data_IF_864375790631
#
_entry.id   IF_864375790631
#
_cell.length_a   1.000
_cell.length_b   1.000
_cell.length_c   1.000
_cell.angle_alpha   90.00
_cell.angle_beta   90.00
_cell.angle_gamma   90.00
#
_symmetry.space_group_name_H-M   'P 1'
#
loop_
_entity.id
_entity.type
_entity.pdbx_description
1 polymer ?
#
# COMPACT_ATOMS: atom_id res chain seq x y z
N UNK A 1 29.17 0.10 30.95
CA UNK A 1 28.39 -0.95 30.08
C UNK A 1 27.45 0.23 29.20
N UNK A 2 27.41 0.86 28.46
CA UNK A 2 26.18 1.50 28.35
C UNK A 2 25.26 0.84 27.63
N UNK A 3 24.18 0.93 28.26
CA UNK A 3 23.03 -0.05 27.39
C UNK A 3 22.54 0.25 26.05
N UNK A 4 23.04 -0.20 24.92
CA UNK A 4 22.20 0.37 23.82
C UNK A 4 20.68 0.87 24.32
N UNK A 5 20.56 1.84 24.03
CA UNK A 5 19.27 2.58 23.91
C UNK A 5 18.23 3.32 22.57
N UNK A 6 18.65 1.39 21.92
CA UNK A 6 18.08 1.52 20.50
C UNK A 6 17.40 0.21 20.41
N UNK A 7 16.52 -0.28 19.72
CA UNK A 7 15.83 -1.71 19.86
C UNK A 7 16.93 -2.34 18.82
N UNK A 8 17.34 -3.36 18.78
CA UNK A 8 17.86 -4.30 17.38
C UNK A 8 17.28 -3.78 16.44
N UNK A 9 18.02 -3.92 15.18
CA UNK A 9 17.45 -3.82 13.82
C UNK A 9 17.22 -5.33 13.57
N UNK A 10 15.65 -5.81 13.02
CA UNK A 10 15.16 -6.58 12.55
C UNK A 10 15.32 -6.69 11.29
N UNK A 11 16.32 -7.82 10.89
CA UNK A 11 16.86 -8.00 9.34
C UNK A 11 15.70 -8.64 8.42
N UNK A 12 14.96 -9.62 8.78
CA UNK A 12 13.50 -9.79 8.42
C UNK A 12 12.88 -8.74 7.97
N UNK A 13 12.49 -7.52 8.55
CA UNK A 13 11.87 -6.22 8.33
C UNK A 13 11.98 -4.98 7.01
N UNK A 14 13.36 -5.28 6.86
CA UNK A 14 14.44 -4.46 6.05
C UNK A 14 14.03 -5.12 4.71
N UNK A 15 14.76 -6.70 4.63
CA UNK A 15 14.16 -7.75 3.56
C UNK A 15 12.98 -7.23 2.85
N UNK A 16 12.14 -7.25 3.67
CA UNK A 16 10.47 -7.27 3.01
C UNK A 16 10.15 -6.19 2.56
N UNK A 17 10.50 -5.06 3.36
CA UNK A 17 10.38 -3.81 2.63
C UNK A 17 11.34 -3.43 1.66
N UNK A 18 12.42 -4.23 1.51
CA UNK A 18 13.43 -3.85 0.49
C UNK A 18 12.65 -5.16 -1.08
N UNK A 19 11.56 -6.08 -0.77
CA UNK A 19 11.01 -6.63 -1.32
C UNK A 19 9.43 -6.17 -1.90
N UNK A 20 9.10 -5.41 -1.02
CA UNK A 20 8.12 -4.57 -1.55
C UNK A 20 8.32 -3.15 -2.42
N UNK A 21 9.07 -2.50 -1.96
CA UNK A 21 9.60 -1.05 -2.83
C UNK A 21 10.14 -1.89 -4.07
N UNK A 22 10.91 -3.59 -4.56
CA UNK A 22 10.87 -4.11 -5.72
C UNK A 22 10.41 -4.44 -6.19
N UNK A 23 8.76 -4.59 -5.95
CA UNK A 23 7.79 -5.36 -6.25
C UNK A 23 7.01 -4.16 -7.08
N UNK A 24 6.62 -2.97 -5.97
CA UNK A 24 6.49 -1.50 -6.67
C UNK A 24 6.91 -1.55 -7.79
N UNK A 25 8.16 -1.34 -7.66
CA UNK A 25 9.14 -1.07 -9.19
C UNK A 25 8.87 -1.89 -10.71
N UNK A 26 8.42 -3.09 -9.82
CA UNK A 26 8.09 -4.00 -11.30
C UNK A 26 6.60 -3.87 -11.84
N UNK A 27 5.72 -3.16 -11.00
CA UNK A 27 4.72 -2.78 -11.50
C UNK A 27 4.39 -1.68 -11.95
N UNK A 28 5.11 -0.75 -11.67
CA UNK A 28 5.00 0.59 -11.84
C UNK A 28 5.76 0.75 -13.36
N UNK A 29 6.72 -0.63 -13.76
CA UNK A 29 7.63 -0.25 -15.18
C UNK A 29 6.40 -0.86 -15.91
N UNK A 30 5.38 -1.58 -15.70
CA UNK A 30 4.30 -2.10 -16.78
C UNK A 30 3.33 -1.01 -16.48
N UNK A 31 3.03 -0.24 -15.50
CA UNK A 31 2.02 0.85 -15.69
C UNK A 31 2.47 2.28 -16.57
N UNK A 32 4.01 2.23 -16.47
CA UNK A 32 4.39 3.96 -16.49
C UNK A 32 5.46 4.17 -17.98
N UNK A 33 6.27 2.89 -17.73
CA UNK A 33 7.34 2.82 -18.61
C UNK A 33 7.15 1.82 -19.49
N UNK A 34 6.59 0.98 -20.15
CA UNK A 34 6.39 0.17 -21.01
C UNK A 34 5.16 0.67 -21.66
N UNK A 35 4.04 2.09 -21.55
CA UNK A 35 3.28 2.51 -22.36
C UNK A 35 4.11 3.67 -23.68
N UNK A 36 3.31 3.83 -24.52
CA UNK A 36 2.49 3.65 -25.15
C UNK A 36 2.70 2.88 -26.73
N UNK A 37 4.40 2.89 -26.86
CA UNK A 37 4.65 2.31 -28.10
C UNK A 37 4.64 0.81 -28.06
N UNK A 38 3.86 0.25 -28.82
CA UNK A 38 4.11 -1.38 -28.77
C UNK A 38 4.98 -1.68 -30.49
N UNK A 39 5.47 -2.24 -30.55
CA UNK A 39 5.99 -2.93 -31.93
C UNK A 39 4.47 -3.78 -32.60
N UNK A 40 4.23 -2.41 -34.16
CA UNK A 40 4.03 -3.34 -34.94
C UNK A 40 3.22 -4.62 -34.84
N UNK A 41 4.25 -5.22 -34.85
CA UNK A 41 3.90 -6.93 -35.42
C UNK A 41 5.28 -7.56 -34.42
N UNK A 42 4.11 -8.30 -33.62
CA UNK A 42 5.18 -9.65 -32.51
C UNK A 42 4.71 -10.85 -32.79
N UNK A 43 5.96 -11.49 -32.73
CA UNK A 43 6.07 -13.08 -33.20
C UNK A 43 4.76 -13.66 -31.73
N UNK A 44 3.83 -14.77 -32.36
CA UNK A 44 3.14 -14.95 -31.25
C UNK A 44 2.83 -15.66 -29.94
N UNK A 45 4.71 -16.26 -29.69
CA UNK A 45 4.80 -16.69 -28.93
C UNK A 45 5.34 -15.37 -27.84
N UNK A 46 5.93 -14.77 -28.56
CA UNK A 46 6.42 -13.19 -27.43
C UNK A 46 5.51 -12.34 -26.98
N UNK A 47 4.06 -12.15 -27.88
CA UNK A 47 3.07 -11.89 -27.98
C UNK A 47 2.28 -12.54 -26.20
N UNK A 48 2.55 -13.89 -26.43
CA UNK A 48 2.03 -14.96 -25.51
C UNK A 48 2.86 -14.69 -23.77
N UNK A 49 4.02 -14.47 -24.40
CA UNK A 49 4.95 -14.16 -22.93
C UNK A 49 4.94 -12.63 -22.40
N UNK A 50 4.33 -11.87 -22.81
CA UNK A 50 4.36 -10.63 -22.34
C UNK A 50 2.95 -10.52 -21.30
N UNK A 51 2.05 -11.10 -22.07
CA UNK A 51 0.69 -11.54 -21.71
C UNK A 51 0.90 -12.07 -20.05
N UNK A 52 1.25 -12.72 -20.47
CA UNK A 52 2.27 -14.05 -19.09
C UNK A 52 2.53 -13.49 -17.96
N UNK A 53 4.12 -12.36 -18.53
CA UNK A 53 4.38 -11.87 -17.69
C UNK A 53 3.99 -10.66 -16.89
N UNK A 54 2.76 -9.57 -17.39
CA UNK A 54 1.79 -8.19 -17.39
C UNK A 54 0.90 -8.94 -16.26
N UNK A 55 -0.20 -10.29 -16.87
CA UNK A 55 -0.47 -10.88 -15.75
C UNK A 55 -0.22 -11.23 -14.19
N UNK A 56 0.78 -12.07 -14.55
CA UNK A 56 1.52 -12.75 -13.34
C UNK A 56 1.92 -11.48 -12.42
N UNK A 57 2.83 -9.97 -12.87
CA UNK A 57 3.20 -9.48 -12.14
C UNK A 57 2.20 -8.43 -11.24
N UNK A 58 0.92 -8.61 -12.01
CA UNK A 58 -0.38 -7.92 -11.86
C UNK A 58 -0.98 -8.64 -10.87
N UNK A 59 -0.93 -10.02 -11.12
CA UNK A 59 -1.49 -10.77 -9.67
C UNK A 59 -0.78 -11.33 -8.74
N UNK A 60 0.70 -11.12 -9.24
CA UNK A 60 1.25 -11.08 -7.70
C UNK A 60 1.91 -10.13 -6.85
N UNK A 61 1.41 -8.83 -7.50
CA UNK A 61 2.03 -7.71 -6.70
C UNK A 61 0.89 -6.22 -6.65
N UNK A 62 0.64 -6.32 -7.91
CA UNK A 62 -0.39 -5.17 -7.76
C UNK A 62 -1.56 -4.76 -6.38
N UNK A 63 -1.46 -3.51 -5.68
CA UNK A 63 -1.77 -4.09 -4.34
C UNK A 63 -1.29 -4.80 -3.50
N UNK A 64 -0.48 -5.45 -3.26
CA UNK A 64 -0.01 -6.23 -2.48
C UNK A 64 1.24 -5.37 -1.90
N UNK A 65 2.14 -5.53 -3.06
CA UNK A 65 3.57 -5.03 -2.58
C UNK A 65 3.37 -3.35 -1.95
N UNK A 66 1.94 -2.66 -2.60
CA UNK A 66 1.94 -1.35 -1.69
C UNK A 66 1.48 -1.94 -0.36
N UNK A 67 0.08 -2.92 0.17
CA UNK A 67 -0.21 -2.78 1.31
C UNK A 67 0.57 -3.47 2.25
N UNK A 68 2.11 -3.82 1.83
CA UNK A 68 3.14 -4.59 2.19
C UNK A 68 3.33 -3.18 3.33
N UNK A 69 4.15 -2.61 1.88
CA UNK A 69 4.80 -1.01 2.20
C UNK A 69 3.91 -0.59 3.30
N UNK A 70 2.63 -0.21 2.80
CA UNK A 70 1.82 0.38 4.14
C UNK A 70 1.67 0.12 5.40
N UNK A 71 1.93 -1.63 5.91
CA UNK A 71 1.85 -2.15 7.41
C UNK A 71 3.30 -1.73 7.78
N UNK A 72 4.27 -1.86 6.48
CA UNK A 72 5.81 -1.95 7.07
C UNK A 72 5.74 -0.49 7.63
N UNK A 73 5.25 0.86 7.25
CA UNK A 73 5.02 2.54 7.93
C UNK A 73 4.69 2.10 8.85
N UNK A 74 3.68 1.40 9.50
CA UNK A 74 3.00 1.64 11.03
C UNK A 74 3.99 0.72 11.55
N UNK A 75 4.13 -0.41 11.53
CA UNK A 75 5.08 -1.04 12.51
C UNK A 75 6.81 -0.09 12.44
N UNK A 76 6.97 0.73 11.67
CA UNK A 76 8.41 1.69 11.47
C UNK A 76 8.04 2.97 12.62
N UNK A 77 6.52 3.52 12.25
CA UNK A 77 6.34 4.15 13.46
C UNK A 77 6.50 3.66 14.73
N UNK A 78 5.79 2.39 15.16
CA UNK A 78 5.98 1.83 16.16
C UNK A 78 7.84 1.85 17.00
N UNK A 79 8.77 1.26 15.91
CA UNK A 79 10.21 1.32 16.33
C UNK A 79 10.45 2.93 16.77
N UNK A 80 10.36 3.41 15.88
CA UNK A 80 10.58 5.46 16.50
C UNK A 80 9.67 5.81 17.18
N UNK A 81 8.80 5.34 17.67
CA UNK A 81 8.55 6.00 18.95
C UNK A 81 8.77 5.29 19.70
N UNK A 82 8.83 3.61 20.19
CA UNK A 82 9.50 2.87 21.41
C UNK A 82 10.99 3.44 21.38
N UNK A 83 12.02 4.15 20.29
CA UNK A 83 13.24 4.55 20.49
C UNK A 83 13.51 5.37 21.41
N UNK A 84 12.44 6.77 21.16
CA UNK A 84 12.11 7.58 21.63
C UNK A 84 11.33 7.85 23.36
N UNK A 85 10.83 6.77 23.45
CA UNK A 85 10.35 6.61 24.74
C UNK A 85 11.22 5.93 25.48
N UNK A 86 12.50 4.61 25.25
CA UNK A 86 12.99 5.14 25.88
C UNK A 86 14.20 6.04 26.22
N UNK A 87 14.09 7.20 25.75
CA UNK A 87 15.07 8.43 26.23
C UNK A 87 14.12 9.27 26.54
N UNK A 88 12.74 9.13 27.29
CA UNK A 88 11.80 9.63 27.86
C UNK A 88 11.00 10.85 27.20
N UNK A 89 11.26 11.04 25.90
CA UNK A 89 10.67 11.34 24.86
C UNK A 89 9.67 10.87 24.33
N UNK A 90 8.37 11.97 23.93
CA UNK A 90 7.42 11.33 22.97
C UNK A 90 7.53 12.15 21.58
N UNK A 91 7.46 10.81 20.49
CA UNK A 91 7.56 10.81 19.50
C UNK A 91 6.73 11.49 18.37
N UNK A 92 5.93 12.14 18.92
CA UNK A 92 4.11 12.64 18.81
C UNK A 92 4.73 13.86 17.30
N UNK A 93 5.69 14.71 18.08
CA UNK A 93 5.47 16.14 17.57
C UNK A 93 6.85 15.57 16.25
N UNK A 94 7.56 15.03 16.63
CA UNK A 94 8.54 14.57 15.41
C UNK A 94 7.89 13.83 14.44
N UNK A 95 6.81 13.16 14.52
CA UNK A 95 6.47 12.21 13.77
C UNK A 95 5.89 13.09 12.49
N UNK A 96 5.31 13.89 13.09
CA UNK A 96 4.34 15.06 12.43
C UNK A 96 5.28 16.18 11.64
N UNK A 97 6.63 16.06 12.34
CA UNK A 97 7.47 17.20 11.40
C UNK A 97 8.16 16.05 10.17
N UNK A 98 8.06 14.93 10.21
CA UNK A 98 8.38 13.74 9.10
C UNK A 98 6.95 13.70 8.43
N UNK A 99 6.07 13.88 8.68
CA UNK A 99 4.76 13.74 7.68
C UNK A 99 5.39 15.22 6.82
N UNK A 100 5.69 16.66 7.37
CA UNK A 100 5.27 17.34 6.65
C UNK A 100 6.73 17.55 5.51
N UNK A 101 7.85 16.84 6.29
CA UNK A 101 9.05 16.66 5.12
C UNK A 101 8.21 15.36 3.62
N UNK A 102 7.77 14.74 3.89
CA UNK A 102 7.04 13.56 3.41
C UNK A 102 6.31 14.33 2.47
N UNK A 103 5.34 15.04 2.98
CA UNK A 103 5.06 16.14 2.15
C UNK A 103 5.46 16.96 1.16
N UNK A 104 6.31 17.65 1.60
CA UNK A 104 7.20 17.96 0.40
C UNK A 104 7.97 16.85 -0.54
N UNK A 105 8.83 15.85 -0.31
CA UNK A 105 8.98 15.14 -1.26
C UNK A 105 7.86 14.77 -1.84
N UNK A 106 6.41 13.90 -1.43
CA UNK A 106 5.86 14.22 -2.27
C UNK A 106 5.30 15.16 -3.26
N UNK A 107 4.96 16.07 -3.30
CA UNK A 107 4.88 17.46 -3.59
C UNK A 107 5.99 17.71 -4.84
N UNK A 108 7.44 17.03 -4.50
CA UNK A 108 8.54 17.11 -5.56
C UNK A 108 7.76 15.89 -6.22
N UNK A 109 7.96 14.70 -6.17
CA UNK A 109 7.51 13.80 -6.67
C UNK A 109 6.61 13.84 -7.88
N UNK A 110 5.75 14.28 -7.22
CA UNK A 110 4.37 14.58 -7.99
C UNK A 110 4.52 15.51 -9.27
N UNK A 111 5.35 16.57 -9.08
CA UNK A 111 5.50 18.17 -9.88
C UNK A 111 6.39 17.38 -11.06
N UNK A 112 6.49 16.08 -11.07
CA UNK A 112 7.56 15.61 -12.65
C UNK A 112 6.20 14.11 -12.94
N UNK A 113 5.67 13.49 -11.85
CA UNK A 113 5.09 12.17 -12.14
C UNK A 113 3.88 12.11 -11.15
N UNK A 114 3.02 12.53 -11.88
CA UNK A 114 1.82 13.14 -11.29
C UNK A 114 0.73 11.30 -10.74
N UNK A 115 0.83 10.86 -11.98
CA UNK A 115 0.29 9.76 -11.94
C UNK A 115 0.52 8.48 -11.06
N UNK A 116 -0.44 8.27 -10.03
CA UNK A 116 -0.19 7.07 -8.71
C UNK A 116 1.22 7.07 -7.87
N UNK A 117 1.50 8.28 -7.06
CA UNK A 117 1.76 9.20 -6.11
C UNK A 117 1.67 8.60 -5.15
N UNK A 118 1.60 7.72 -4.38
CA UNK A 118 1.06 7.39 -2.85
C UNK A 118 1.46 8.11 -1.74
N UNK A 119 2.75 8.73 -1.76
CA UNK A 119 3.33 9.35 -0.72
C UNK A 119 2.28 10.31 -0.02
N UNK A 120 1.40 10.89 -0.56
CA UNK A 120 0.66 11.86 -0.03
C UNK A 120 -0.50 11.36 0.50
N UNK A 121 -0.83 10.09 0.05
CA UNK A 121 -1.71 9.27 0.89
C UNK A 121 -1.28 9.11 2.26
N UNK A 122 -0.13 8.72 2.08
CA UNK A 122 0.80 8.30 3.59
C UNK A 122 1.06 9.59 3.76
N UNK A 123 0.86 10.50 3.71
CA UNK A 123 0.77 11.86 4.69
C UNK A 123 -0.13 12.00 5.17
N UNK A 124 -1.75 12.00 4.23
CA UNK A 124 -2.74 12.23 4.88
C UNK A 124 -3.31 11.11 5.94
N UNK A 125 -3.08 10.25 5.61
CA UNK A 125 -3.69 8.66 6.33
C UNK A 125 -2.13 8.44 7.59
N UNK A 126 -1.43 9.08 7.34
CA UNK A 126 -0.56 8.97 8.54
C UNK A 126 -0.25 9.80 9.72
N UNK A 127 -1.33 10.55 9.77
CA UNK A 127 -1.79 11.73 10.85
C UNK A 127 -3.04 10.72 11.78
N UNK A 128 -3.20 9.46 11.07
CA UNK A 128 -4.07 8.30 12.22
C UNK A 128 -3.31 7.79 12.98
N UNK A 129 -1.67 7.61 12.98
CA UNK A 129 -1.03 6.71 13.97
C UNK A 129 -0.63 7.75 14.80
N UNK A 130 -0.39 9.47 14.39
CA UNK A 130 -0.15 10.56 15.74
C UNK A 130 -1.41 10.25 16.36
N UNK A 131 -2.91 10.08 16.20
CA UNK A 131 -3.91 10.47 16.80
C UNK A 131 -3.96 9.06 17.66
N UNK A 132 -3.99 7.85 17.22
CA UNK A 132 -3.71 6.35 18.13
C UNK A 132 -2.71 6.16 18.51
N UNK A 133 -1.64 6.89 18.88
CA UNK A 133 -0.23 6.46 19.20
C UNK A 133 -0.26 6.17 21.12
N UNK A 134 -0.90 6.61 21.71
CA UNK A 134 -1.50 6.65 23.00
C UNK A 134 -2.99 5.43 23.69
N UNK A 135 -3.52 5.17 22.57
CA UNK A 135 -4.76 3.99 22.76
C UNK A 135 -4.06 2.48 22.62
N UNK A 136 -5.10 1.93 23.56
CA UNK A 136 -4.65 0.40 23.99
C UNK A 136 -4.58 -0.14 22.70
N UNK A 137 -4.07 -1.45 22.50
CA UNK A 137 -3.72 -2.61 21.84
C UNK A 137 -4.91 -2.82 21.13
N UNK A 138 -6.01 -3.26 22.30
CA UNK A 138 -7.40 -3.57 21.77
C UNK A 138 -8.13 -2.55 21.17
N UNK A 139 -7.86 -1.80 21.46
CA UNK A 139 -8.42 -0.57 20.57
C UNK A 139 -8.00 0.16 19.15
N UNK A 140 -6.57 0.03 19.11
CA UNK A 140 -5.61 -0.32 18.00
C UNK A 140 -6.52 -1.11 16.77
N UNK A 141 -6.33 -2.74 17.23
CA UNK A 141 -6.57 -3.46 16.76
C UNK A 141 -8.47 -3.52 16.28
N UNK A 142 -9.39 -3.11 16.78
CA UNK A 142 -10.55 -3.16 16.38
C UNK A 142 -10.74 -1.98 15.65
N UNK A 143 -10.24 -0.89 15.75
CA UNK A 143 -10.08 0.27 14.72
C UNK A 143 -9.56 0.01 13.50
N UNK A 144 -8.17 -0.89 13.44
CA UNK A 144 -7.49 -1.49 12.17
C UNK A 144 -8.38 -2.52 11.44
N UNK A 145 -9.15 -3.47 12.12
CA UNK A 145 -10.69 -4.31 12.01
C UNK A 145 -11.50 -3.52 11.00
N UNK A 146 -11.98 -2.20 11.71
CA UNK A 146 -13.20 -1.27 11.43
C UNK A 146 -13.10 -1.05 9.77
N UNK A 147 -11.19 -0.19 9.50
CA UNK A 147 -11.27 0.29 8.91
C UNK A 147 -11.21 -0.66 7.68
N UNK A 148 -10.63 -1.83 8.04
CA UNK A 148 -10.33 -2.76 7.14
C UNK A 148 -11.97 -3.53 6.10
N UNK A 149 -12.57 -3.11 6.94
CA UNK A 149 -14.13 -3.65 6.59
C UNK A 149 -14.88 -3.01 5.83
N UNK A 150 -14.16 -1.96 5.44
CA UNK A 150 -14.33 -0.77 4.38
C UNK A 150 -16.11 0.07 4.61
N UNK A 151 -15.89 0.60 5.60
CA UNK A 151 -17.57 0.88 5.86
C UNK A 151 -18.01 2.57 4.90
N UNK A 152 -17.21 2.81 4.57
CA UNK A 152 -17.44 3.73 3.45
C UNK A 152 -18.73 2.76 2.34
N UNK A 153 -17.82 2.19 1.50
CA UNK A 153 -18.57 1.04 0.58
C UNK A 153 -19.92 0.47 1.09
N UNK A 154 -19.77 0.10 2.22
CA UNK A 154 -21.03 -0.69 2.79
C UNK A 154 -21.86 0.45 3.05
N UNK A 155 -21.79 2.01 3.76
CA UNK A 155 -22.50 2.88 3.76
C UNK A 155 -23.06 3.13 2.41
N UNK A 156 -22.53 3.05 1.64
CA UNK A 156 -23.05 3.71 0.22
C UNK A 156 -23.74 2.53 -0.46
N UNK A 157 -23.64 1.02 -0.24
CA UNK A 157 -24.34 0.28 -0.98
C UNK A 157 -25.84 0.28 -0.02
N UNK A 158 -25.43 -0.05 1.35
CA UNK A 158 -26.92 0.41 1.95
C UNK A 158 -28.18 1.93 1.76
N UNK A 159 -27.27 2.33 1.84
CA UNK A 159 -27.59 3.93 1.27
C UNK A 159 -29.09 3.37 -0.09
N UNK A 160 -28.17 2.73 -1.01
CA UNK A 160 -28.69 2.86 -2.60
C UNK A 160 -30.05 1.63 -1.48
N UNK A 161 -30.09 0.32 -1.28
CA UNK A 161 -30.82 -0.30 -0.51
C UNK A 161 -32.30 0.14 -0.21
N UNK A 162 -31.84 1.39 0.84
CA UNK A 162 -33.09 2.55 1.33
C UNK A 162 -33.71 3.92 0.29
N UNK A 163 -32.58 4.22 -0.33
CA UNK A 163 -32.88 5.01 -1.84
C UNK A 163 -32.71 4.41 -3.49
N UNK A 164 -33.50 3.98 -4.03
CA UNK A 164 -33.35 3.24 -5.39
C UNK A 164 -32.52 4.65 -6.32
N UNK A 165 -33.06 5.86 -6.13
CA UNK A 165 -32.57 7.19 -6.92
C UNK A 165 -30.84 7.46 -6.19
N UNK A 166 -30.22 6.74 -5.44
CA UNK A 166 -29.36 7.21 -4.80
C UNK A 166 -28.26 7.06 -5.96
N UNK A 167 -27.35 7.91 -5.67
CA UNK A 167 -26.12 7.68 -6.85
C UNK A 167 -24.58 8.29 -6.28
N UNK A 168 -23.28 7.73 -6.30
CA UNK A 168 -22.43 7.76 -5.86
C UNK A 168 -21.96 9.12 -6.10
N UNK A 169 -21.23 9.53 -5.23
CA UNK A 169 -20.26 10.92 -5.10
C UNK A 169 -19.19 10.77 -6.55
N UNK A 170 -19.49 11.58 -7.50
CA UNK A 170 -18.94 12.02 -8.60
C UNK A 170 -17.55 12.60 -8.21
N UNK A 171 -16.70 12.01 -8.16
CA UNK A 171 -15.37 12.12 -8.04
C UNK A 171 -14.43 12.56 -9.20
N UNK A 172 -15.19 12.53 -9.60
CA UNK A 172 -14.19 13.04 -11.60
C UNK A 172 -13.10 13.29 -11.39
N UNK A 173 -12.51 11.87 -10.86
CA UNK A 173 -10.95 11.20 -11.44
C UNK A 173 -10.57 11.21 -12.75
N UNK A 174 -11.49 10.63 -13.34
CA UNK A 174 -10.98 10.94 -15.07
C UNK A 174 -11.15 12.17 -15.79
N UNK A 175 -11.67 13.16 -15.40
CA UNK A 175 -11.60 14.26 -16.16
C UNK A 175 -10.44 15.31 -15.46
N UNK A 176 -10.25 14.95 -14.15
CA UNK A 176 -8.60 15.66 -13.88
C UNK A 176 -7.69 15.03 -14.46
N UNK A 177 -7.61 13.48 -14.40
CA UNK A 177 -6.29 12.58 -15.10
C UNK A 177 -6.16 13.29 -16.59
N UNK A 178 -7.32 13.28 -17.38
CA UNK A 178 -7.10 14.04 -18.62
C UNK A 178 -7.51 15.44 -19.20
N UNK A 179 -7.13 16.27 -18.13
CA UNK A 179 -6.97 17.22 -18.05
C UNK A 179 -4.88 17.77 -17.55
N UNK A 180 -4.63 17.15 -16.74
CA UNK A 180 -3.12 16.23 -16.31
C UNK A 180 -2.36 15.76 -17.66
N UNK A 181 -2.82 15.10 -18.19
CA UNK A 181 -2.92 14.77 -19.62
C UNK A 181 -2.42 15.78 -20.52
N UNK A 182 -3.40 16.63 -20.76
CA UNK A 182 -3.15 17.92 -21.34
C UNK A 182 -2.41 18.56 -21.36
N UNK A 183 -1.98 18.79 -20.14
CA UNK A 183 -0.66 19.86 -19.56
C UNK A 183 0.62 19.16 -20.27
N UNK A 184 0.76 18.36 -20.17
CA UNK A 184 1.67 17.14 -20.24
C UNK A 184 1.64 17.14 -21.96
N UNK A 185 1.08 17.51 -22.98
CA UNK A 185 0.95 17.26 -24.16
C UNK A 185 1.34 18.36 -24.87
N UNK A 186 0.76 19.64 -24.32
CA UNK A 186 0.79 21.10 -24.97
C UNK A 186 1.06 22.32 -24.31
N UNK A 187 1.33 22.36 -22.80
CA UNK A 187 1.82 22.96 -22.09
C UNK A 187 2.92 24.06 -21.93
N UNK A 188 2.97 24.72 -21.35
CA UNK A 188 4.77 24.94 -21.26
C UNK A 188 5.05 24.17 -19.96
N UNK A 189 6.30 24.52 -19.57
CA UNK A 189 7.25 24.02 -18.63
C UNK A 189 6.20 23.93 -16.82
N UNK A 190 6.22 25.23 -16.44
CA UNK A 190 5.36 25.64 -15.68
C UNK A 190 3.74 24.76 -15.57
N UNK A 191 3.02 25.30 -16.43
CA UNK A 191 1.60 24.84 -16.37
C UNK A 191 1.95 23.78 -15.89
N UNK A 192 3.17 22.72 -16.49
CA UNK A 192 2.54 21.46 -16.49
C UNK A 192 3.19 21.12 -14.88
N UNK A 193 4.20 21.87 -14.35
CA UNK A 193 4.38 21.07 -12.87
C UNK A 193 3.35 21.81 -11.71
N UNK A 194 2.56 23.29 -12.14
CA UNK A 194 1.43 23.46 -11.29
C UNK A 194 0.47 22.05 -11.73
N UNK A 195 0.15 22.13 -12.58
CA UNK A 195 -0.80 21.47 -13.29
C UNK A 195 -1.21 19.43 -12.36
N UNK A 196 0.59 19.22 -12.38
CA UNK A 196 0.97 17.75 -11.68
C UNK A 196 0.91 18.68 -10.02
N UNK A 197 0.98 19.24 -9.40
CA UNK A 197 0.83 19.34 -7.89
C UNK A 197 0.09 19.72 -7.58
N UNK A 198 -1.05 20.58 -8.38
CA UNK A 198 -2.70 20.82 -7.75
C UNK A 198 -3.68 19.68 -8.39
N UNK A 199 -3.75 19.74 -9.80
CA UNK A 199 -4.23 18.80 -10.27
C UNK A 199 -4.44 17.44 -9.99
N UNK A 200 -3.17 17.00 -10.16
CA UNK A 200 -2.76 15.37 -10.64
C UNK A 200 -2.65 15.09 -9.20
N UNK A 201 -1.77 15.83 -7.74
CA UNK A 201 -2.21 15.33 -6.41
C UNK A 201 -3.49 14.50 -5.96
N UNK A 202 -4.48 15.95 -6.07
CA UNK A 202 -5.84 15.76 -6.23
C UNK A 202 -6.36 14.60 -6.64
N UNK A 203 -6.31 14.50 -8.11
CA UNK A 203 -6.73 13.48 -9.09
C UNK A 203 -5.88 12.12 -8.15
N UNK A 204 -4.92 11.87 -7.67
CA UNK A 204 -4.60 10.85 -7.06
C UNK A 204 -4.90 9.97 -5.78
N UNK A 205 -5.47 11.31 -5.16
CA UNK A 205 -6.14 10.87 -4.00
C UNK A 205 -7.58 10.84 -3.98
N UNK A 206 -8.34 10.96 -4.67
CA UNK A 206 -9.33 11.18 -5.11
C UNK A 206 -9.36 9.81 -5.54
N UNK A 207 -8.94 9.57 -6.56
CA UNK A 207 -8.91 7.91 -7.08
C UNK A 207 -8.55 6.85 -5.59
N UNK A 208 -7.61 7.34 -4.94
CA UNK A 208 -7.07 6.24 -3.89
C UNK A 208 -8.55 6.45 -2.76
N UNK A 209 -9.43 7.52 -2.73
CA UNK A 209 -10.37 7.32 -2.09
C UNK A 209 -11.95 6.31 -2.68
N UNK A 210 -11.97 6.45 -4.34
CA UNK A 210 -12.54 6.06 -4.75
C UNK A 210 -12.15 4.53 -5.33
N UNK A 211 -10.60 3.77 -4.70
CA UNK A 211 -11.00 2.58 -4.73
C UNK A 211 -10.34 2.07 -3.49
N UNK A 212 -11.45 2.24 -2.47
CA UNK A 212 -10.83 1.51 -1.31
C UNK A 212 -9.88 1.88 -0.24
N UNK A 213 -8.61 2.41 -1.00
CA UNK A 213 -7.39 2.69 -0.68
C UNK A 213 -7.02 3.57 0.53
N UNK A 214 -8.25 4.71 0.49
CA UNK A 214 -7.52 5.72 2.03
C UNK A 214 -7.97 4.43 3.17
N UNK A 215 -9.25 3.97 3.26
CA UNK A 215 -9.40 2.79 4.38
C UNK A 215 -8.67 1.83 5.16
N UNK A 216 -8.08 1.29 3.55
CA UNK A 216 -7.16 0.36 3.61
C UNK A 216 -6.18 0.56 4.21
N UNK A 217 -5.64 1.60 3.84
CA UNK A 217 -4.14 1.88 3.76
C UNK A 217 -3.96 2.39 5.75
N UNK A 218 -5.23 3.24 6.38
CA UNK A 218 -5.38 3.33 7.41
C UNK A 218 -5.27 2.27 8.60
N UNK A 219 -6.28 1.15 8.37
CA UNK A 219 -5.81 -0.31 8.17
C UNK A 219 -5.05 -0.53 8.22
N UNK A 220 -4.11 -0.92 7.48
CA UNK A 220 -2.42 -1.15 7.47
C UNK A 220 -1.56 -0.54 8.48
N UNK A 221 -1.90 -0.13 8.36
CA UNK A 221 -1.41 1.55 8.92
C UNK A 221 -1.68 1.02 10.86
N UNK A 222 -2.24 0.90 10.98
CA UNK A 222 -2.55 0.34 12.26
C UNK A 222 -2.42 -1.00 12.73
N UNK A 223 -2.91 -1.83 11.65
CA UNK A 223 -1.83 -3.31 12.04
C UNK A 223 -0.85 -3.27 11.82
N UNK A 224 0.45 -2.78 11.56
CA UNK A 224 1.87 -2.53 11.20
C UNK A 224 2.15 -1.89 12.98
N UNK A 225 0.97 -1.04 13.40
CA UNK A 225 1.58 -0.70 14.70
C UNK A 225 1.16 -1.92 15.76
N UNK A 226 0.29 -2.52 15.14
CA UNK A 226 -0.47 -3.44 16.65
C UNK A 226 0.64 -4.71 16.43
N UNK A 227 1.69 -4.80 15.65
CA UNK A 227 2.43 -6.18 15.19
C UNK A 227 3.69 -5.58 15.77
N UNK A 228 3.90 -4.28 15.79
CA UNK A 228 5.04 -3.67 16.24
C UNK A 228 5.32 -3.76 17.65
N UNK A 229 4.11 -3.36 18.20
CA UNK A 229 3.95 -3.50 19.63
C UNK A 229 3.76 -4.78 20.30
N UNK A 230 3.40 -6.30 19.58
CA UNK A 230 3.26 -7.21 20.17
C UNK A 230 4.70 -8.52 19.65
N UNK A 231 5.78 -6.98 18.85
CA UNK A 231 6.96 -7.84 18.22
C UNK A 231 6.68 -9.04 17.70
N UNK A 232 5.94 -8.85 16.80
CA UNK A 232 5.82 -10.07 15.73
C UNK A 232 6.31 -10.76 14.55
N UNK A 233 7.36 -9.49 14.44
CA UNK A 233 8.59 -9.83 13.20
C UNK A 233 9.96 -10.32 14.07
N UNK A 234 9.66 -10.38 15.96
CA UNK A 234 10.88 -11.19 16.22
C UNK A 234 10.93 -12.70 16.23
N UNK A 235 11.83 -13.48 15.79
CA UNK A 235 11.50 -14.93 15.52
C UNK A 235 11.76 -15.58 17.26
N UNK A 236 10.80 -16.18 17.39
CA UNK A 236 10.17 -17.21 18.46
C UNK A 236 9.52 -17.58 17.84
N UNK A 237 9.56 -18.46 18.64
CA UNK A 237 8.66 -20.42 18.74
C UNK A 237 6.99 -20.17 18.29
N UNK A 238 6.43 -18.90 18.96
CA UNK A 238 5.56 -18.61 19.28
C UNK A 238 4.99 -17.37 18.35
N UNK A 239 5.81 -16.58 17.69
CA UNK A 239 5.44 -15.87 16.97
C UNK A 239 5.45 -16.39 15.16
N UNK A 240 6.48 -17.73 15.66
CA UNK A 240 6.95 -18.38 13.89
C UNK A 240 4.94 -19.12 14.14
N UNK A 241 4.49 -19.64 14.68
CA UNK A 241 3.29 -20.33 14.82
C UNK A 241 2.28 -19.38 14.50
N UNK A 242 2.16 -18.09 14.96
CA UNK A 242 1.24 -17.47 14.56
C UNK A 242 1.25 -16.91 13.01
N UNK A 243 2.39 -16.67 12.76
CA UNK A 243 2.31 -16.75 10.96
C UNK A 243 2.01 -18.16 10.26
N UNK A 244 2.30 -19.06 10.75
CA UNK A 244 1.62 -20.29 9.75
C UNK A 244 0.62 -20.41 10.31
N UNK A 245 -0.18 -19.88 11.18
CA UNK A 245 -1.44 -19.88 11.13
C UNK A 245 -2.25 -19.00 10.08
N UNK A 246 -1.61 -17.42 10.22
CA UNK A 246 -1.55 -17.12 9.31
C UNK A 246 -2.30 -16.77 8.27
N UNK A 247 -1.06 -17.81 7.85
CA UNK A 247 -0.56 -17.84 6.11
C UNK A 247 -1.60 -19.25 5.74
N UNK A 248 -2.06 -20.04 6.72
CA UNK A 248 -3.14 -20.99 6.46
C UNK A 248 -4.77 -20.34 6.59
N UNK A 249 -5.13 -19.61 7.00
CA UNK A 249 -6.47 -18.36 7.21
C UNK A 249 -6.13 -17.41 6.43
N UNK A 250 -5.32 -16.72 5.44
CA UNK A 250 -5.37 -15.92 4.51
C UNK A 250 -5.12 -17.06 3.38
N UNK A 251 -4.67 -17.62 2.99
CA UNK A 251 -4.34 -18.71 1.65
C UNK A 251 -5.77 -19.31 1.85
N UNK A 252 -6.45 -20.10 2.59
CA UNK A 252 -7.92 -20.42 2.58
C UNK A 252 -9.25 -19.10 2.44
N UNK A 253 -8.74 -18.27 2.78
CA UNK A 253 -9.48 -17.17 2.63
C UNK A 253 -9.33 -16.20 1.46
N UNK A 254 -8.57 -16.54 0.35
CA UNK A 254 -8.31 -15.68 -0.47
C UNK A 254 -9.10 -16.52 -1.88
N UNK A 255 -8.85 -17.95 -2.09
CA UNK A 255 -9.63 -18.23 -2.76
C UNK A 255 -11.57 -17.53 -3.25
N UNK A 256 -11.57 -17.81 -1.87
CA UNK A 256 -13.21 -17.59 -1.81
C UNK A 256 -13.37 -16.02 -2.52
N UNK A 257 -12.60 -15.36 -1.52
CA UNK A 257 -12.95 -13.94 -1.71
C UNK A 257 -12.76 -13.34 -3.05
N UNK A 258 -11.44 -13.67 -3.47
CA UNK A 258 -11.46 -13.54 -5.31
C UNK A 258 -12.39 -14.17 -6.12
N UNK A 259 -12.80 -15.29 -5.71
CA UNK A 259 -13.91 -15.60 -6.84
C UNK A 259 -15.66 -15.08 -6.35
N UNK A 260 -15.66 -14.46 -5.37
CA UNK A 260 -16.89 -13.64 -5.02
C UNK A 260 -16.31 -12.01 -5.31
N UNK A 261 -15.29 -11.59 -5.46
CA UNK A 261 -15.03 -10.46 -6.34
C UNK A 261 -15.52 -10.43 -7.85
N UNK A 262 -15.10 -11.28 -8.15
CA UNK A 262 -15.18 -11.74 -9.97
C UNK A 262 -16.26 -11.74 -10.12
N UNK A 263 -17.51 -12.67 -9.14
CA UNK A 263 -18.76 -12.77 -9.87
C UNK A 263 -19.71 -11.45 -9.27
N UNK A 264 -18.61 -10.53 -8.51
CA UNK A 264 -19.37 -9.16 -8.06
C UNK A 264 -19.28 -8.22 -8.99
N UNK A 265 -17.90 -8.31 -9.73
CA UNK A 265 -17.88 -7.12 -10.69
C UNK A 265 -18.09 -7.45 -12.16
N UNK A 266 -18.70 -9.01 -12.36
CA UNK A 266 -19.80 -9.30 -13.91
C UNK A 266 -21.06 -8.64 -13.63
N UNK A 267 -21.26 -8.12 -12.29
CA UNK A 267 -23.10 -7.25 -12.08
C UNK A 267 -23.36 -6.26 -12.90
N UNK A 268 -24.59 -6.30 -13.94
CA UNK A 268 -24.73 -5.40 -14.40
C UNK A 268 -25.06 -3.55 -13.83
N UNK A 269 -24.99 -3.99 -12.43
CA UNK A 269 -25.53 -2.70 -11.43
C UNK A 269 -23.43 -2.04 -11.42
N UNK A 270 -23.82 -1.11 -11.97
CA UNK A 270 -22.06 -0.35 -11.58
C UNK A 270 -22.00 0.23 -10.19
N UNK A 271 -23.02 0.84 -9.53
CA UNK A 271 -22.97 0.67 -7.78
C UNK A 271 -22.73 -0.36 -7.02
N UNK A 272 -23.10 -1.43 -7.65
CA UNK A 272 -22.93 -2.70 -6.75
C UNK A 272 -21.40 -3.29 -6.85
N UNK A 273 -20.67 -2.76 -8.24
CA UNK A 273 -19.46 -2.97 -8.58
C UNK A 273 -18.56 -1.74 -8.01
N UNK A 274 -18.61 -0.95 -7.66
CA UNK A 274 -18.20 0.30 -7.13
C UNK A 274 -17.96 0.39 -5.48
N UNK A 275 -19.05 -0.46 -4.91
CA UNK A 275 -19.23 -0.74 -4.08
C UNK A 275 -19.04 -2.09 -3.10
N UNK A 276 -19.52 -2.80 -3.36
CA UNK A 276 -19.30 -4.24 -2.93
C UNK A 276 -18.46 -4.67 -3.25
N UNK A 277 -18.07 -4.60 -5.02
CA UNK A 277 -16.73 -4.94 -5.63
C UNK A 277 -15.80 -4.39 -5.14
N UNK A 278 -15.39 -3.01 -4.67
CA UNK A 278 -14.48 -2.79 -3.94
C UNK A 278 -14.37 -2.88 -2.70
N UNK A 279 -15.05 -3.40 -1.61
CA UNK A 279 -14.67 -4.09 -0.62
C UNK A 279 -13.66 -5.44 -0.50
N UNK A 280 -14.95 -6.20 -1.64
CA UNK A 280 -14.04 -7.25 -1.38
C UNK A 280 -12.68 -7.70 -2.71
N UNK A 281 -12.45 -6.67 -3.37
CA UNK A 281 -11.04 -6.59 -4.10
C UNK A 281 -10.23 -6.09 -2.86
N UNK A 282 -10.46 -5.23 -1.63
CA UNK A 282 -10.21 -5.16 -0.69
C UNK A 282 -9.21 -6.49 0.18
N UNK A 283 -10.72 -7.02 0.45
CA UNK A 283 -10.08 -8.07 1.08
C UNK A 283 -9.77 -9.08 0.52
N UNK A 284 -9.61 -9.26 -0.44
CA UNK A 284 -8.60 -10.57 -1.44
C UNK A 284 -7.53 -9.82 -1.58
N UNK A 285 -7.03 -8.73 -1.51
CA UNK A 285 -5.65 -7.86 -1.84
C UNK A 285 -4.79 -8.08 -0.44
N UNK A 286 -5.68 -8.26 0.76
CA UNK A 286 -5.25 -7.74 2.25
C UNK A 286 -5.07 -9.74 2.84
N UNK A 287 -5.65 -10.45 1.95
CA UNK A 287 -5.54 -12.07 2.45
C UNK A 287 -4.20 -12.35 1.67
N UNK A 288 -4.29 -12.01 0.22
CA UNK A 288 -2.97 -12.47 -0.49
C UNK A 288 -1.78 -11.70 -0.19
N UNK A 289 -1.87 -10.66 0.36
CA UNK A 289 -0.85 -9.92 1.09
C UNK A 289 -0.14 -10.00 2.80
N UNK A 290 -1.00 -10.88 3.51
CA UNK A 290 -0.88 -11.78 4.38
C UNK A 290 -0.39 -12.83 3.80
N UNK A 291 -0.67 -13.87 2.77
CA UNK A 291 0.22 -14.99 2.39
C UNK A 291 1.38 -14.60 2.08
N UNK A 292 1.74 -13.49 1.45
CA UNK A 292 3.37 -12.91 1.26
C UNK A 292 3.74 -12.30 2.36
N UNK A 293 3.38 -11.83 3.28
CA UNK A 293 3.92 -11.53 4.23
C UNK A 293 4.91 -12.86 5.10
N UNK A 294 3.97 -13.55 5.21
CA UNK A 294 3.81 -14.92 6.00
C UNK A 294 4.88 -16.01 5.55
N UNK A 295 4.61 -15.86 4.00
CA UNK A 295 5.96 -17.04 3.50
C UNK A 295 7.17 -16.01 3.64
N UNK A 296 7.24 -15.26 3.24
CA UNK A 296 8.37 -14.25 3.57
C UNK A 296 9.23 -14.27 5.09
N UNK A 297 7.70 -13.91 6.08
CA UNK A 297 9.01 -14.35 7.04
C UNK A 297 9.26 -16.20 7.97
N UNK A 298 8.15 -17.12 6.98
CA UNK A 298 9.04 -18.14 7.31
C UNK A 298 10.09 -18.86 6.52
N UNK A 299 10.02 -18.22 5.19
CA UNK A 299 11.13 -18.58 4.20
C UNK A 299 12.18 -18.01 4.89
N UNK A 300 12.69 -16.85 5.37
CA UNK A 300 13.65 -16.46 6.06
C UNK A 300 14.30 -17.11 7.22
N UNK A 301 13.57 -18.27 7.83
CA UNK A 301 14.33 -19.01 8.52
C UNK A 301 15.05 -19.66 7.44
N UNK A 302 15.23 -19.95 6.94
CA UNK A 302 16.25 -20.73 5.42
C UNK A 302 17.07 -19.69 5.07
N UNK A 303 18.47 -20.41 5.80
CA UNK A 303 19.80 -19.60 5.48
C UNK A 303 19.89 -19.42 3.79
N UNK A 304 19.36 -20.51 3.24
CA UNK A 304 19.50 -20.23 1.39
C UNK A 304 18.44 -19.09 1.42
N UNK A 305 17.70 -18.91 1.65
CA UNK A 305 16.46 -18.01 1.41
C UNK A 305 17.06 -16.76 2.16
N UNK A 306 17.52 -16.68 2.66
CA UNK A 306 18.18 -15.15 3.70
C UNK A 306 19.10 -14.50 2.59
N UNK A 307 20.16 -15.99 2.38
CA UNK A 307 21.48 -15.44 0.94
C UNK A 307 20.74 -14.45 0.00
N UNK A 308 19.36 -15.69 -0.58
CA UNK A 308 19.24 -14.90 -1.52
C UNK A 308 18.46 -13.96 -1.88
N UNK A 309 17.88 -13.85 -0.53
CA UNK A 309 17.46 -12.10 -0.30
C UNK A 309 18.33 -11.09 0.46
N UNK A 310 19.39 -11.15 0.37
CA UNK A 310 20.70 -10.48 1.10
C UNK A 310 20.71 -8.97 0.92
N UNK A 311 20.22 -8.86 -0.59
CA UNK A 311 20.60 -7.65 -1.16
C UNK A 311 19.19 -6.62 -0.95
N UNK A 312 18.30 -7.21 -0.93
CA UNK A 312 17.33 -6.87 -0.29
C UNK A 312 16.87 -6.28 1.23
N UNK A 313 18.03 -6.67 2.03
CA UNK A 313 17.99 -5.68 3.10
C UNK A 313 18.40 -4.44 3.13
N UNK A 314 19.78 -4.21 1.71
CA UNK A 314 19.84 -2.76 1.46
C UNK A 314 19.21 -2.08 0.93
N UNK A 315 18.71 -2.82 -0.22
CA UNK A 315 17.35 -1.82 -0.85
C UNK A 315 16.35 -1.11 0.10
N UNK A 316 15.44 -2.33 1.09
CA UNK A 316 15.06 -1.96 1.85
C UNK A 316 15.25 -0.49 3.12
N UNK A 317 16.44 -0.76 3.67
CA UNK A 317 17.01 0.19 4.40
C UNK A 317 16.64 1.64 3.59
N UNK A 318 16.89 1.96 2.23
CA UNK A 318 16.60 3.15 0.89
C UNK A 318 15.63 3.34 0.70
N UNK A 319 14.61 2.66 1.07
CA UNK A 319 13.16 2.47 0.73
C UNK A 319 12.65 3.58 0.06
N UNK A 320 12.74 5.02 0.32
CA UNK A 320 12.25 5.87 0.29
C UNK A 320 12.70 6.74 -0.75
N UNK A 321 14.35 7.21 -0.51
CA UNK A 321 14.92 6.57 -2.03
C UNK A 321 14.88 6.29 -3.30
N UNK A 322 14.80 5.15 -2.85
CA UNK A 322 14.46 4.22 -4.20
C UNK A 322 12.95 3.84 -4.74
N UNK A 323 12.09 4.40 -3.79
CA UNK A 323 10.75 4.61 -4.41
C UNK A 323 10.86 5.93 -5.44
N UNK A 324 11.40 7.16 -4.43
CA UNK A 324 11.74 8.03 -5.54
C UNK A 324 12.04 7.97 -6.66
N UNK A 325 13.60 7.25 -7.01
CA UNK A 325 14.43 6.77 -8.20
C UNK A 325 13.66 6.09 -8.65
N UNK A 326 12.82 5.41 -8.52
CA UNK A 326 11.78 4.80 -10.14
C UNK A 326 11.19 5.90 -10.76
N UNK A 327 10.49 6.79 -10.45
CA UNK A 327 9.96 8.01 -10.86
C UNK A 327 11.20 8.56 -11.78
N UNK A 328 12.64 8.71 -12.21
CA UNK A 328 13.36 9.21 -12.92
C UNK A 328 14.07 8.41 -13.70
#
# INVERSE_FOLDING_TARGET
MELSTKTPRIEVVDALRGFAVMAILLVHNLEHFIFPVYPESSPEWLTILDAGVFNATFSLFAGKSYAIFALLFGFTFYIQSHNQQLKGKDFGYRFLWRMVLLAGFATLNAAFFPAGDVLLLFVVVGIVLFIVRKWSDKAILITAIFFSLQPIEWFHYIMSLFNPAYTLPDLNVGAMYAEVAAYTKGGNFWEFLIGNVTLGQKASLFWAIGAGRFLQTAGLFLFGLYIGRKQLFVTTESHLKFWVKALIIAAISFAPLYSLKEQIMQSDNSLIQQTVGTAFDMWQKFAFTIVLISSFILLYQKAKFQKAVSSLRFYGKMSLTNYISQSV
#
